data_IF_234636275699
#
_entry.id   IF_234636275699
#
_cell.length_a   1.000
_cell.length_b   1.000
_cell.length_c   1.000
_cell.angle_alpha   90.00
_cell.angle_beta   90.00
_cell.angle_gamma   90.00
#
_symmetry.space_group_name_H-M   'P 1'
#
loop_
_entity.id
_entity.type
_entity.pdbx_description
1 polymer ?
#
# COMPACT_ATOMS: atom_id res chain seq x y z
N UNK A 1 18.90 46.32 -14.80
CA UNK A 1 17.25 45.73 -14.47
C UNK A 1 16.82 44.31 -14.45
N UNK A 2 17.30 43.45 -13.00
CA UNK A 2 16.16 42.85 -12.35
C UNK A 2 16.03 41.50 -12.63
N UNK A 3 16.47 40.97 -11.82
CA UNK A 3 16.40 38.80 -11.12
C UNK A 3 14.69 38.59 -11.58
N UNK A 4 15.08 37.31 -12.26
CA UNK A 4 13.63 36.81 -12.23
C UNK A 4 14.63 35.04 -11.94
N UNK A 5 14.15 34.45 -11.19
CA UNK A 5 14.77 33.30 -10.38
C UNK A 5 14.51 32.33 -10.96
N UNK A 6 14.96 31.32 -12.40
CA UNK A 6 14.32 30.59 -13.14
C UNK A 6 13.59 29.23 -11.68
N UNK A 7 12.94 29.63 -11.51
CA UNK A 7 12.19 28.07 -11.34
C UNK A 7 12.21 26.94 -11.63
N UNK A 8 13.47 26.12 -10.88
CA UNK A 8 13.54 24.96 -10.91
C UNK A 8 12.48 24.31 -10.24
N UNK A 9 11.01 23.96 -10.73
CA UNK A 9 10.14 23.19 -9.97
C UNK A 9 10.34 21.51 -10.55
N UNK A 10 11.45 21.51 -9.84
CA UNK A 10 11.32 19.77 -9.20
C UNK A 10 10.34 19.07 -9.26
N UNK A 11 9.11 18.61 -10.02
CA UNK A 11 8.40 17.50 -10.18
C UNK A 11 8.77 16.18 -9.37
N UNK A 12 9.26 16.35 -8.29
CA UNK A 12 9.12 15.10 -7.61
C UNK A 12 8.31 13.96 -7.62
N UNK A 13 7.79 12.82 -8.68
CA UNK A 13 6.85 12.24 -8.79
C UNK A 13 6.95 10.97 -7.97
N UNK A 14 6.43 11.26 -6.80
CA UNK A 14 5.87 10.32 -5.73
C UNK A 14 5.81 8.93 -6.35
N UNK A 15 6.68 7.86 -6.93
CA UNK A 15 6.56 6.86 -7.18
C UNK A 15 6.30 6.37 -5.46
N UNK A 16 5.15 5.90 -5.40
CA UNK A 16 4.95 5.28 -3.81
C UNK A 16 5.43 3.77 -3.62
N UNK A 17 6.07 3.61 -2.82
CA UNK A 17 6.67 2.38 -3.11
C UNK A 17 5.17 1.83 -1.80
N UNK A 18 4.48 0.17 -3.08
CA UNK A 18 3.48 -0.47 -2.01
C UNK A 18 3.56 -1.12 -0.84
N UNK A 19 2.34 -1.26 -0.21
CA UNK A 19 2.93 -1.99 0.92
C UNK A 19 4.02 -3.32 1.12
N UNK A 20 4.89 -3.05 2.14
CA UNK A 20 5.63 -4.05 2.42
C UNK A 20 4.86 -5.31 3.31
N UNK A 21 4.82 -5.74 2.75
CA UNK A 21 3.72 -7.41 3.54
C UNK A 21 5.05 -8.42 4.58
N UNK A 22 5.09 -8.86 5.57
CA UNK A 22 5.93 -9.62 5.52
C UNK A 22 5.66 -10.73 5.84
N UNK A 23 6.73 -12.31 5.59
CA UNK A 23 6.49 -13.19 5.60
C UNK A 23 5.45 -13.89 6.49
N UNK A 24 4.55 -14.86 6.31
CA UNK A 24 4.17 -15.99 6.98
C UNK A 24 3.85 -17.24 6.35
N UNK A 25 3.56 -18.32 7.10
CA UNK A 25 3.18 -19.69 7.19
C UNK A 25 1.78 -19.71 7.51
N UNK A 26 1.14 -19.12 8.39
CA UNK A 26 -0.03 -19.28 8.76
C UNK A 26 -0.57 -17.90 9.23
N UNK A 27 -2.34 -17.65 9.22
CA UNK A 27 -2.75 -16.71 9.56
C UNK A 27 -2.43 -15.57 11.14
N UNK A 28 -1.85 -16.91 12.02
CA UNK A 28 -1.79 -16.24 13.35
C UNK A 28 -0.58 -15.89 13.24
N UNK A 29 0.73 -16.00 12.46
CA UNK A 29 1.85 -15.15 11.93
C UNK A 29 1.73 -13.62 11.57
N UNK A 30 0.61 -13.21 11.35
CA UNK A 30 0.04 -11.73 10.51
C UNK A 30 -0.92 -10.91 12.16
N UNK A 31 -0.86 -9.30 12.12
CA UNK A 31 -1.49 -8.93 12.47
C UNK A 31 -3.16 -9.17 12.59
N UNK A 32 -3.69 -8.92 13.83
CA UNK A 32 -5.56 -9.18 14.02
C UNK A 32 -5.97 -8.39 12.23
N UNK A 33 -6.76 -9.22 12.19
CA UNK A 33 -7.86 -8.33 10.84
C UNK A 33 -6.64 -9.01 9.68
N UNK A 34 -5.35 -9.32 9.79
CA UNK A 34 -4.94 -9.81 8.14
C UNK A 34 -4.61 -11.44 8.21
N UNK A 35 -4.29 -11.51 7.13
CA UNK A 35 -4.45 -12.80 6.42
C UNK A 35 -3.44 -13.59 5.42
N UNK A 36 -3.03 -14.59 5.96
CA UNK A 36 -1.22 -14.85 5.06
C UNK A 36 -1.70 -15.41 3.64
N UNK A 37 -1.62 -14.57 3.04
CA UNK A 37 -1.94 -15.43 1.70
C UNK A 37 -0.51 -15.11 0.31
N UNK A 38 -0.31 -16.13 0.02
CA UNK A 38 0.84 -16.57 -0.87
C UNK A 38 2.33 -16.30 0.07
N UNK A 39 2.21 -16.67 0.67
CA UNK A 39 3.55 -16.62 2.17
C UNK A 39 3.59 -15.33 2.58
N UNK A 40 2.77 -13.92 2.49
CA UNK A 40 2.65 -12.64 2.83
C UNK A 40 1.45 -12.45 3.67
N UNK A 41 1.57 -11.50 4.76
CA UNK A 41 0.22 -11.34 5.66
C UNK A 41 -0.27 -9.72 4.70
N UNK A 42 -1.09 -10.01 4.20
CA UNK A 42 -2.12 -9.24 3.59
C UNK A 42 -3.04 -8.57 4.37
N UNK A 43 -3.76 -7.21 4.03
CA UNK A 43 -4.75 -6.73 5.00
C UNK A 43 -6.37 -7.47 4.29
N UNK A 44 -6.00 -7.75 2.90
CA UNK A 44 -7.11 -8.16 2.12
C UNK A 44 -6.97 -9.55 0.98
N UNK A 45 -7.96 -10.42 1.22
CA UNK A 45 -7.88 -11.47 -0.08
C UNK A 45 -8.71 -11.17 -0.91
N UNK A 46 -9.75 -10.29 -0.78
CA UNK A 46 -10.72 -10.26 -1.51
C UNK A 46 -11.79 -8.71 -0.82
N UNK A 47 -12.67 -8.33 -2.06
CA UNK A 47 -12.86 -6.82 -1.83
C UNK A 47 -13.84 -7.10 -0.20
N UNK A 48 -14.31 -7.85 0.10
CA UNK A 48 -15.59 -8.13 1.61
C UNK A 48 -14.67 -8.67 2.47
N UNK A 49 -13.14 -8.42 2.46
CA UNK A 49 -12.52 -8.41 3.52
C UNK A 49 -12.14 -6.57 4.15
N UNK A 50 -12.51 -5.84 2.80
CA UNK A 50 -12.57 -4.54 3.10
C UNK A 50 -13.36 -3.90 3.24
N UNK A 51 -13.54 -2.42 4.07
CA UNK A 51 -14.83 -2.12 4.31
C UNK A 51 -15.77 -1.67 3.54
N UNK A 52 -16.81 -1.29 3.43
CA UNK A 52 -17.82 -1.42 2.87
C UNK A 52 -18.16 -0.53 1.42
N UNK A 53 -16.55 0.42 1.65
CA UNK A 53 -16.16 1.39 0.64
C UNK A 53 -14.70 0.91 -0.26
N UNK A 54 -13.93 0.21 0.08
CA UNK A 54 -12.83 -0.07 -0.56
C UNK A 54 -12.78 -1.49 -1.30
N UNK A 55 -12.08 -1.71 -2.00
CA UNK A 55 -11.40 -2.79 -3.06
C UNK A 55 -10.54 -3.01 -2.45
N UNK A 56 -10.25 -4.49 -2.82
CA UNK A 56 -8.75 -5.39 -2.20
C UNK A 56 -7.90 -5.16 -3.47
N UNK A 57 -6.89 -4.42 -3.30
CA UNK A 57 -6.03 -3.84 -4.45
C UNK A 57 -4.24 -4.57 -4.09
N UNK A 58 -3.95 -4.89 -4.43
CA UNK A 58 -2.30 -5.96 -4.32
C UNK A 58 -2.43 -6.43 -2.92
N UNK A 59 -3.87 -6.55 -1.90
CA UNK A 59 -3.33 -7.33 -0.99
C UNK A 59 -3.79 -6.45 -0.07
N UNK A 60 -4.32 -4.71 -0.24
CA UNK A 60 -4.19 -3.63 0.30
C UNK A 60 -5.79 -3.17 0.60
N UNK A 61 -6.45 -2.96 1.05
CA UNK A 61 -7.76 -2.30 1.23
C UNK A 61 -7.94 -0.60 0.86
N UNK A 62 -8.10 -0.29 -0.70
CA UNK A 62 -8.43 0.96 -0.80
C UNK A 62 -9.72 1.54 -1.18
#
# INVERSE_FOLDING_TARGET
>A
MRRWISALVFLTAAVGCGPSYPVCEQQANCREGEYCVMQRCQQCRHANDCSSAQRCVQGRCE
#
